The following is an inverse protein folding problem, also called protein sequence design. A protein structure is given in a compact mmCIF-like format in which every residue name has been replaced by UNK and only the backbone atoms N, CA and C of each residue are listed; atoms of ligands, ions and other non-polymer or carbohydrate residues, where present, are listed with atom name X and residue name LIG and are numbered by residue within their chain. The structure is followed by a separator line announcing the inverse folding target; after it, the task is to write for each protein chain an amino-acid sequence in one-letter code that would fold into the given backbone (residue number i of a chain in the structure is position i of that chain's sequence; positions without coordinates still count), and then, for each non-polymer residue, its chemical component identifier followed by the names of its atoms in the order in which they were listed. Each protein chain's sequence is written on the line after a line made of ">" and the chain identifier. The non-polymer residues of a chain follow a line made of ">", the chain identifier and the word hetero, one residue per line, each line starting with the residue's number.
data_IF_758790049541
#
_entry.id   IF_758790049541
#
_cell.length_a   1.000
_cell.length_b   1.000
_cell.length_c   1.000
_cell.angle_alpha   90.00
_cell.angle_beta   90.00
_cell.angle_gamma   90.00
#
_symmetry.space_group_name_H-M   'P 1'
#
loop_
_entity.id
_entity.type
_entity.pdbx_description
1 polymer ?
#
# COMPACT_ATOMS: atom_id res chain seq x y z
N UNK A 1 -3.83 -26.69 -14.58
CA UNK A 1 -4.75 -26.03 -14.31
C UNK A 1 -4.44 -24.52 -13.40
N UNK A 2 -4.50 -23.65 -13.84
CA UNK A 2 -3.36 -22.44 -12.72
C UNK A 2 -4.22 -22.66 -11.32
N UNK A 3 -3.76 -23.33 -10.27
CA UNK A 3 -3.95 -22.84 -9.20
C UNK A 3 -4.76 -21.79 -8.37
N UNK A 4 -3.23 -20.94 -9.49
CA UNK A 4 -2.98 -19.32 -8.95
C UNK A 4 -4.14 -18.39 -9.36
N UNK A 5 -5.65 -18.61 -10.16
CA UNK A 5 -6.28 -17.92 -10.47
C UNK A 5 -7.25 -16.98 -8.99
N UNK A 6 -6.65 -16.20 -8.53
CA UNK A 6 -7.33 -15.54 -7.50
C UNK A 6 -9.34 -15.16 -7.95
N UNK A 7 -9.98 -15.50 -6.87
CA UNK A 7 -10.99 -15.48 -6.87
C UNK A 7 -11.46 -14.00 -6.41
N UNK A 8 -12.57 -13.39 -6.66
CA UNK A 8 -13.33 -12.36 -6.22
C UNK A 8 -12.87 -11.98 -4.62
N UNK A 9 -13.37 -13.08 -3.72
CA UNK A 9 -13.14 -12.97 -2.39
C UNK A 9 -12.15 -13.14 -1.91
N UNK A 10 -10.63 -13.78 -2.73
CA UNK A 10 -9.74 -13.65 -2.60
C UNK A 10 -9.12 -12.65 -2.51
N UNK A 11 -9.34 -11.62 -3.73
CA UNK A 11 -8.91 -10.10 -3.97
C UNK A 11 -9.01 -9.55 -2.46
N UNK A 12 -10.49 -9.39 -2.42
CA UNK A 12 -10.79 -8.71 -1.70
C UNK A 12 -10.28 -9.12 -0.43
N UNK A 13 -10.18 -10.23 0.32
CA UNK A 13 -9.38 -10.51 1.40
C UNK A 13 -8.14 -9.95 1.77
N UNK A 14 -6.96 -10.41 0.80
CA UNK A 14 -6.02 -9.74 0.16
C UNK A 14 -6.02 -8.40 0.63
N UNK A 15 -6.85 -7.61 0.00
CA UNK A 15 -6.50 -5.98 -0.54
C UNK A 15 -7.15 -5.20 0.83
N UNK A 16 -7.84 -6.17 1.74
CA UNK A 16 -8.28 -5.30 3.01
C UNK A 16 -7.51 -5.52 3.96
N UNK A 17 -7.05 -6.77 3.74
CA UNK A 17 -5.60 -7.22 5.16
C UNK A 17 -4.38 -6.12 4.70
N UNK A 18 -3.91 -5.59 3.52
CA UNK A 18 -2.94 -5.02 3.25
C UNK A 18 -3.28 -3.46 3.60
N UNK A 19 -4.66 -3.32 2.98
CA UNK A 19 -5.23 -2.01 3.83
C UNK A 19 -4.91 -1.82 5.27
N UNK A 20 -5.73 -2.54 5.81
CA UNK A 20 -5.26 -2.85 7.72
C UNK A 20 -3.74 -2.65 7.84
N UNK A 21 -2.68 -3.50 7.31
CA UNK A 21 -1.25 -3.36 7.68
C UNK A 21 -1.17 -2.31 7.83
N UNK A 22 -1.07 -1.18 6.68
CA UNK A 22 -1.01 0.14 6.28
C UNK A 22 -0.94 0.95 7.46
N UNK A 23 -2.41 0.84 7.74
CA UNK A 23 -3.24 1.43 8.80
C UNK A 23 -2.90 1.40 10.19
N UNK A 24 -2.27 0.18 10.69
CA UNK A 24 -1.67 -0.36 11.82
C UNK A 24 -0.22 0.00 11.78
N UNK A 25 0.26 -0.13 10.91
CA UNK A 25 1.77 0.39 11.28
C UNK A 25 1.77 2.09 11.51
N UNK A 26 0.66 2.59 10.63
CA UNK A 26 0.84 4.52 10.76
C UNK A 26 0.63 4.18 12.57
N UNK A 27 -0.19 3.59 13.11
CA UNK A 27 -0.82 3.76 14.13
C UNK A 27 0.52 3.52 15.33
N UNK A 28 1.06 2.21 15.20
CA UNK A 28 2.46 2.54 15.85
C UNK A 28 3.62 3.30 16.01
N UNK A 29 3.51 3.72 14.49
CA UNK A 29 4.95 4.78 14.45
C UNK A 29 4.06 6.06 15.23
N UNK A 30 2.76 6.29 15.48
CA UNK A 30 1.67 7.29 15.98
C UNK A 30 2.61 7.38 17.22
N UNK A 31 1.89 5.65 18.01
CA UNK A 31 2.05 5.57 19.51
C UNK A 31 3.85 5.58 20.23
N UNK A 32 4.71 5.60 19.41
CA UNK A 32 5.96 5.50 19.36
C UNK A 32 6.92 6.43 18.78
N UNK A 33 6.24 7.97 18.53
CA UNK A 33 6.85 8.93 17.92
C UNK A 33 8.21 8.80 17.02
N UNK A 34 7.39 8.14 15.99
CA UNK A 34 8.14 7.62 14.61
C UNK A 34 7.57 8.99 13.75
N UNK A 35 6.61 8.42 13.65
CA UNK A 35 5.85 9.85 12.42
C UNK A 35 4.47 9.93 12.51
N UNK A 36 4.16 10.94 12.35
CA UNK A 36 2.66 11.41 12.44
C UNK A 36 1.72 11.45 11.18
N UNK A 37 1.66 10.08 10.94
CA UNK A 37 0.95 10.60 9.09
C UNK A 37 -0.81 9.93 9.67
N UNK A 38 -1.16 10.83 9.06
CA UNK A 38 -2.81 11.01 9.16
C UNK A 38 -3.33 9.72 7.79
N UNK A 39 -4.51 9.00 7.92
CA UNK A 39 -4.88 7.75 7.25
C UNK A 39 -6.35 8.19 7.18
N UNK A 40 -6.80 7.98 5.93
CA UNK A 40 -8.32 8.61 5.76
C UNK A 40 -8.75 7.19 4.98
N UNK A 41 -9.65 6.52 5.02
CA UNK A 41 -10.24 5.45 4.53
C UNK A 41 -11.64 5.46 3.79
N UNK A 42 -11.99 5.44 2.59
CA UNK A 42 -13.13 5.77 1.84
C UNK A 42 -13.60 4.08 1.21
N UNK A 43 -14.15 3.22 1.59
CA UNK A 43 -13.99 1.78 0.64
C UNK A 43 -12.68 1.22 0.49
N UNK A 44 -12.68 0.98 -1.04
CA UNK A 44 -10.84 0.71 -1.33
C UNK A 44 -10.46 1.48 -1.65
N UNK A 45 -10.03 3.00 -1.38
CA UNK A 45 -9.36 3.98 -0.96
C UNK A 45 -8.89 4.18 0.25
N UNK A 46 -7.34 4.22 0.29
CA UNK A 46 -6.84 5.08 1.79
C UNK A 46 -5.71 5.98 1.35
N UNK A 47 -6.16 7.07 2.04
CA UNK A 47 -4.87 8.31 1.57
C UNK A 47 -4.58 8.59 3.04
N UNK A 48 -3.04 8.97 2.71
CA UNK A 48 -2.11 8.87 3.54
C UNK A 48 -1.96 10.68 3.82
N UNK A 49 -1.79 11.32 4.57
CA UNK A 49 -1.30 12.86 4.46
C UNK A 49 0.32 12.78 5.38
N UNK A 50 0.82 12.92 5.12
CA UNK A 50 2.41 13.40 5.59
C UNK A 50 2.39 14.46 6.32
N UNK A 51 3.43 14.31 7.18
CA UNK A 51 3.43 15.85 7.83
C UNK A 51 4.04 16.35 6.69
N UNK A 52 4.43 17.97 6.03
CA UNK A 52 4.77 18.73 5.16
C UNK A 52 3.33 19.00 3.83
N UNK A 53 2.77 18.14 4.34
CA UNK A 53 1.12 17.94 2.79
C UNK A 53 1.39 17.16 1.94
N UNK A 54 2.66 16.59 1.66
CA UNK A 54 2.66 15.83 0.72
C UNK A 54 1.29 14.41 0.65
N UNK A 55 0.50 13.80 -0.19
CA UNK A 55 0.10 12.66 0.04
C UNK A 55 0.46 11.58 -0.71
N UNK A 56 -0.04 10.06 -0.45
CA UNK A 56 0.28 8.86 -1.12
C UNK A 56 -1.32 8.30 -0.69
N UNK A 57 -1.81 7.74 -2.12
CA UNK A 57 -3.15 7.17 -1.75
C UNK A 57 -2.93 5.66 -2.87
N UNK A 58 -3.01 4.87 -1.83
CA UNK A 58 -3.48 3.57 -1.97
C UNK A 58 -4.89 3.25 -2.44
N UNK A 59 -5.28 2.33 -3.61
CA UNK A 59 -6.92 2.53 -4.23
C UNK A 59 -6.80 1.07 -4.80
N UNK A 60 -7.45 0.10 -4.62
CA UNK A 60 -8.01 -1.38 -4.99
C UNK A 60 -8.92 -0.96 -6.28
N UNK A 61 -8.19 -2.37 -7.32
CA UNK A 61 -8.82 -2.07 -8.65
C UNK A 61 -9.63 -3.30 -8.63
N UNK A 62 -11.07 -4.02 -8.31
CA UNK A 62 -11.54 -4.52 -8.48
C UNK A 62 -11.30 -5.20 -9.94
N UNK A 63 -12.20 -4.85 -10.35
CA UNK A 63 -12.08 -5.01 -11.99
C UNK A 63 -10.87 -5.84 -12.37
N UNK A 64 -9.92 -5.22 -12.21
CA UNK A 64 -8.58 -5.81 -12.74
C UNK A 64 -7.81 -6.76 -11.54
N UNK A 65 -8.51 -6.69 -10.33
CA UNK A 65 -8.02 -7.31 -9.05
C UNK A 65 -6.26 -6.88 -8.93
N UNK A 66 -6.67 -5.44 -9.24
CA UNK A 66 -5.09 -4.74 -8.59
C UNK A 66 -5.51 -4.17 -8.02
N UNK A 67 -3.98 -3.85 -7.24
CA UNK A 67 -3.66 -2.63 -6.46
C UNK A 67 -2.99 -1.17 -6.49
N UNK A 68 -3.26 -0.62 -6.53
CA UNK A 68 -2.68 0.97 -7.02
C UNK A 68 -2.59 1.61 -6.37
N UNK A 69 -1.13 2.03 -6.30
CA UNK A 69 -0.44 3.30 -5.60
C UNK A 69 0.27 4.59 -6.56
N UNK A 70 -0.54 5.69 -5.73
CA UNK A 70 -0.21 7.17 -6.37
C UNK A 70 1.07 7.69 -5.32
N UNK A 71 2.30 8.18 -5.43
CA UNK A 71 2.71 8.75 -4.84
C UNK A 71 3.78 10.00 -5.74
N UNK A 72 4.53 10.62 -4.91
CA UNK A 72 4.96 11.84 -5.18
C UNK A 72 5.73 11.72 -6.51
N UNK A 73 6.59 10.26 -6.31
CA UNK A 73 7.59 9.88 -7.33
C UNK A 73 6.74 9.19 -8.87
N UNK A 74 5.74 8.53 -8.43
CA UNK A 74 4.77 7.69 -9.88
C UNK A 74 3.93 7.21 -9.31
N UNK A 75 3.03 6.53 -10.16
CA UNK A 75 1.92 5.79 -9.76
C UNK A 75 2.60 4.42 -10.57
N UNK A 76 2.15 3.39 -9.32
CA UNK A 76 2.45 1.92 -9.75
C UNK A 76 0.75 1.17 -9.43
N UNK A 77 0.93 0.08 -10.65
CA UNK A 77 -0.05 -1.19 -10.53
C UNK A 77 0.88 -2.16 -10.07
N UNK A 78 0.01 -3.30 -8.89
CA UNK A 78 0.36 -4.31 -8.41
C UNK A 78 -1.11 -5.50 -8.76
N UNK A 79 -0.15 -6.46 -8.72
CA UNK A 79 -0.43 -7.99 -8.82
C UNK A 79 -0.73 -9.10 -7.93
N UNK A 80 -1.20 -9.56 -7.57
CA UNK A 80 -1.33 -10.50 -6.26
C UNK A 80 -0.37 -12.07 -7.12
N UNK A 81 0.38 -12.12 -6.76
CA UNK A 81 1.47 -12.99 -7.28
C UNK A 81 1.82 -14.02 -6.31
N UNK A 82 1.21 -15.49 -5.96
CA UNK A 82 1.86 -16.05 -4.78
C UNK A 82 1.14 -15.12 -3.23
N UNK A 83 0.45 -14.63 -3.11
CA UNK A 83 -0.37 -14.11 -2.17
C UNK A 83 1.01 -12.63 -1.69
N UNK A 84 1.58 -12.36 -2.96
CA UNK A 84 2.67 -10.56 -2.76
C UNK A 84 2.15 -9.57 -3.95
N UNK A 85 1.59 -8.70 -3.59
CA UNK A 85 1.68 -7.65 -4.24
C UNK A 85 2.85 -7.70 -5.21
N UNK A 86 2.62 -7.23 -6.37
CA UNK A 86 4.12 -7.61 -7.93
C UNK A 86 3.57 -6.46 -8.72
N UNK A 87 4.56 -5.31 -8.89
CA UNK A 87 4.42 -4.31 -9.41
C UNK A 87 4.17 -5.26 -11.34
N UNK A 88 3.42 -4.58 -11.89
CA UNK A 88 2.89 -5.01 -13.12
C UNK A 88 4.43 -5.02 -14.30
N UNK A 89 5.26 -3.57 -13.76
CA UNK A 89 6.42 -3.75 -14.95
C UNK A 89 7.27 -4.13 -14.35
N UNK A 90 8.01 -4.25 -12.83
CA UNK A 90 9.19 -4.45 -13.02
C UNK A 90 9.02 -5.70 -11.95
N UNK A 91 7.66 -5.91 -11.12
CA UNK A 91 7.91 -7.15 -10.22
C UNK A 91 8.02 -6.97 -8.67
N UNK A 92 8.48 -5.39 -8.55
CA UNK A 92 8.87 -4.73 -7.15
C UNK A 92 7.87 -5.27 -6.56
N UNK A 93 7.66 -5.35 -5.03
CA UNK A 93 7.26 -5.90 -4.05
C UNK A 93 6.14 -4.37 -3.29
N UNK A 94 4.53 -4.54 -3.19
CA UNK A 94 3.89 -3.07 -2.89
C UNK A 94 4.70 -2.61 -1.32
N UNK A 95 4.96 -3.24 -0.63
CA UNK A 95 5.61 -3.02 0.56
C UNK A 95 6.92 -1.97 0.81
N UNK A 96 7.72 -3.03 -0.08
CA UNK A 96 9.09 -1.96 -0.50
C UNK A 96 9.02 -0.85 -1.13
N UNK A 97 8.10 -1.31 -2.44
CA UNK A 97 7.44 0.16 -2.62
C UNK A 97 6.63 1.46 -2.07
N UNK A 98 6.16 0.80 -1.31
CA UNK A 98 5.36 2.12 -0.43
C UNK A 98 6.57 3.06 0.51
N UNK A 99 7.45 1.53 0.79
CA UNK A 99 8.45 2.30 2.30
C UNK A 99 9.34 2.95 1.49
N UNK A 100 9.84 2.82 0.14
CA UNK A 100 10.36 3.93 -0.75
C UNK A 100 9.96 4.75 -0.66
N UNK A 101 8.49 5.32 -1.43
CA UNK A 101 8.15 6.78 -1.47
C UNK A 101 7.60 7.45 -0.29
N UNK A 102 7.43 6.74 0.83
CA UNK A 102 6.59 7.25 1.80
C UNK A 102 8.12 7.83 2.25
N UNK A 103 9.47 6.99 2.41
CA UNK A 103 11.01 7.67 2.95
C UNK A 103 11.17 9.08 2.33
N UNK A 104 11.36 8.85 0.99
CA UNK A 104 11.30 9.83 0.04
C UNK A 104 10.46 10.78 0.59
N UNK A 105 9.09 10.69 0.48
CA UNK A 105 8.26 12.07 0.69
C UNK A 105 8.74 12.63 2.28
N UNK A 106 8.64 12.26 3.28
CA UNK A 106 8.99 12.12 4.78
C UNK A 106 10.31 12.99 5.22
N UNK A 107 11.35 12.48 4.45
CA UNK A 107 12.55 12.41 4.52
C UNK A 107 13.56 12.08 6.05
N UNK A 108 12.76 10.42 5.65
CA UNK A 108 13.66 9.66 6.60
C UNK A 108 13.29 8.18 6.30
N UNK A 109 13.73 7.34 7.18
CA UNK A 109 13.42 6.01 6.60
C UNK A 109 12.18 5.31 7.39
N UNK A 110 11.54 4.61 6.52
CA UNK A 110 10.35 3.67 7.15
C UNK A 110 10.31 3.13 6.31
N UNK A 111 9.83 2.18 7.04
CA UNK A 111 9.34 0.79 6.65
C UNK A 111 8.11 -0.21 7.02
N UNK A 112 7.49 -0.48 5.85
CA UNK A 112 5.80 -0.91 6.03
C UNK A 112 6.09 -2.09 6.41
N UNK A 113 7.34 -3.05 5.99
CA UNK A 113 7.13 -4.63 5.71
C UNK A 113 6.89 -5.45 6.69
N UNK A 114 7.11 -4.91 7.81
CA UNK A 114 6.94 -5.80 9.26
C UNK A 114 5.88 -5.25 9.92
#
# INVERSE_FOLDING_TARGET
>A
MPASAMTDADYHALAARTLAHVEATLDRWLESDVIDIDSQRTGGLLELSLPGGSKIVINTQPPLHELWLAARGGGYHFKAIDGTWRDTRDGEEFFARLSSEASAQAGKALDFSS
#
